data_IF_951228799512
#
_entry.id   IF_951228799512
#
_cell.length_a   1.000
_cell.length_b   1.000
_cell.length_c   1.000
_cell.angle_alpha   90.00
_cell.angle_beta   90.00
_cell.angle_gamma   90.00
#
_symmetry.space_group_name_H-M   'P 1'
#
loop_
_entity.id
_entity.type
_entity.pdbx_description
1 polymer ?
#
# COMPACT_ATOMS: atom_id res chain seq x y z
N UNK A 1 -14.24 25.75 -24.80
CA UNK A 1 -13.02 25.32 -25.53
C UNK A 1 -12.68 24.37 -24.26
N UNK A 2 -12.60 23.20 -24.17
CA UNK A 2 -11.95 22.16 -23.30
C UNK A 2 -10.61 22.38 -23.73
N UNK A 3 -10.20 22.80 -22.31
CA UNK A 3 -8.43 22.73 -22.77
C UNK A 3 -7.58 20.94 -22.84
N UNK A 4 -6.63 20.74 -23.65
CA UNK A 4 -6.18 19.33 -23.80
C UNK A 4 -6.03 18.39 -23.12
N UNK A 5 -5.82 19.30 -21.77
CA UNK A 5 -5.96 18.38 -20.38
C UNK A 5 -6.97 17.74 -19.91
N UNK A 6 -8.20 18.09 -20.20
CA UNK A 6 -9.55 17.52 -19.64
C UNK A 6 -9.76 17.05 -20.66
N UNK A 7 -9.32 16.54 -21.83
CA UNK A 7 -9.99 15.04 -22.93
C UNK A 7 -8.78 14.28 -22.28
N UNK A 8 -8.10 14.74 -22.03
CA UNK A 8 -6.76 12.78 -20.76
C UNK A 8 -7.33 13.31 -19.79
N UNK A 9 -8.23 11.38 -19.83
CA UNK A 9 -8.80 11.06 -18.39
C UNK A 9 -7.43 10.94 -17.43
N UNK A 10 -6.80 10.40 -17.62
CA UNK A 10 -5.53 10.09 -16.92
C UNK A 10 -5.34 11.55 -15.80
N UNK A 11 -5.18 12.56 -16.43
CA UNK A 11 -5.17 13.79 -15.76
C UNK A 11 -5.88 14.21 -15.04
N UNK A 12 -7.12 13.88 -15.16
CA UNK A 12 -8.43 14.49 -14.14
C UNK A 12 -9.00 13.72 -13.39
N UNK A 13 -8.59 12.05 -13.43
CA UNK A 13 -8.99 11.22 -12.19
C UNK A 13 -8.69 11.42 -11.21
N UNK A 14 -9.87 11.83 -10.17
CA UNK A 14 -9.08 11.76 -8.61
C UNK A 14 -8.00 10.76 -8.26
N UNK A 15 -7.16 11.23 -7.49
CA UNK A 15 -6.12 10.18 -7.03
C UNK A 15 -5.94 10.50 -5.60
N UNK A 16 -5.59 9.85 -4.51
CA UNK A 16 -5.63 9.59 -2.98
C UNK A 16 -4.05 10.51 -3.00
N UNK A 17 -4.31 11.38 -2.71
CA UNK A 17 -2.96 12.56 -2.28
C UNK A 17 -3.02 13.04 -0.79
N UNK A 18 -1.53 13.26 -0.48
CA UNK A 18 -1.07 13.57 1.03
C UNK A 18 -1.76 13.16 2.56
N UNK A 19 -2.86 13.60 2.85
CA UNK A 19 -3.17 13.20 4.16
C UNK A 19 -3.92 11.93 3.77
N UNK A 20 -4.91 11.65 2.56
CA UNK A 20 -5.14 9.98 2.67
C UNK A 20 -4.34 9.26 1.66
N UNK A 21 -3.19 9.80 1.31
CA UNK A 21 -1.80 8.23 0.81
C UNK A 21 -1.04 8.11 2.07
N UNK A 22 -1.04 8.87 3.26
CA UNK A 22 -0.80 8.49 4.52
C UNK A 22 -1.24 7.73 5.33
N UNK A 23 -2.53 8.20 5.73
CA UNK A 23 -3.86 7.32 6.15
C UNK A 23 -4.08 5.89 5.64
N UNK A 24 -3.79 5.39 4.13
CA UNK A 24 -4.08 4.08 3.63
C UNK A 24 -2.63 3.11 3.86
N UNK A 25 -1.55 3.82 4.01
CA UNK A 25 -0.32 3.23 4.30
C UNK A 25 0.04 2.80 5.91
N UNK A 26 -0.39 3.70 7.04
CA UNK A 26 -0.66 3.66 8.29
C UNK A 26 -1.45 2.13 7.99
N UNK A 27 -3.01 2.46 7.71
CA UNK A 27 -3.14 1.12 7.59
C UNK A 27 -3.02 -0.14 6.84
N UNK A 28 -2.53 -0.08 6.05
CA UNK A 28 -2.22 -1.00 5.22
C UNK A 28 -0.85 -1.71 6.65
N UNK A 29 0.05 -0.78 6.81
CA UNK A 29 0.89 -1.65 7.58
C UNK A 29 0.37 -2.15 8.69
N UNK A 30 -0.70 -2.13 9.64
CA UNK A 30 -1.46 -2.51 10.70
C UNK A 30 -2.10 -3.70 10.36
N UNK A 31 -2.31 -3.77 8.67
CA UNK A 31 -2.96 -5.11 8.45
C UNK A 31 -1.68 -6.23 8.45
N UNK A 32 -0.37 -5.69 7.94
CA UNK A 32 0.69 -6.12 8.21
C UNK A 32 0.86 -6.93 9.24
N UNK A 33 0.92 -6.39 10.21
CA UNK A 33 1.20 -6.44 11.45
C UNK A 33 0.04 -7.93 12.16
N UNK A 34 -1.25 -7.35 12.01
CA UNK A 34 -2.26 -8.35 12.08
C UNK A 34 -1.73 -10.06 10.93
N UNK A 35 -1.58 -9.41 10.24
CA UNK A 35 -0.86 -11.40 9.50
C UNK A 35 0.12 -11.43 10.13
N UNK A 36 1.08 -11.48 10.73
CA UNK A 36 2.20 -11.72 11.62
C UNK A 36 3.40 -11.48 11.65
N UNK A 37 3.14 -10.28 10.53
CA UNK A 37 5.00 -9.50 10.18
C UNK A 37 5.19 -8.63 11.33
N UNK A 38 6.59 -8.85 11.75
CA UNK A 38 7.13 -7.96 13.02
C UNK A 38 6.97 -6.59 12.60
N UNK A 39 6.97 -5.56 13.73
CA UNK A 39 6.12 -4.34 13.01
C UNK A 39 7.78 -3.81 13.03
N UNK A 40 8.90 -3.99 13.42
CA UNK A 40 10.11 -3.41 13.11
C UNK A 40 10.63 -3.79 11.44
N UNK A 41 10.06 -4.87 11.24
CA UNK A 41 10.18 -5.12 9.66
C UNK A 41 8.97 -4.30 8.71
N UNK A 42 8.13 -3.95 9.00
CA UNK A 42 6.83 -3.17 8.64
C UNK A 42 7.59 -1.71 8.47
N UNK A 43 8.35 -1.57 9.80
CA UNK A 43 8.85 0.34 10.05
C UNK A 43 9.70 0.34 8.68
N UNK A 44 10.65 -0.44 8.56
CA UNK A 44 12.01 -0.45 7.57
C UNK A 44 11.35 -0.66 6.22
N UNK A 45 9.92 -1.09 5.74
CA UNK A 45 9.39 -1.20 4.28
C UNK A 45 8.90 0.10 3.69
N UNK A 46 9.16 0.48 2.48
CA UNK A 46 8.52 1.36 1.36
C UNK A 46 6.81 0.70 1.34
N UNK A 47 6.61 2.43 1.04
CA UNK A 47 4.93 2.04 0.72
C UNK A 47 4.54 1.06 -0.31
N UNK A 48 5.73 0.93 -1.32
CA UNK A 48 5.24 -0.34 -2.61
C UNK A 48 5.13 -1.57 -1.94
N UNK A 49 6.22 -2.10 -1.54
CA UNK A 49 6.40 -2.72 -0.89
C UNK A 49 5.05 -3.90 0.01
N UNK A 50 5.09 -2.79 1.09
CA UNK A 50 3.64 -2.89 1.94
C UNK A 50 1.99 -3.05 0.83
N UNK A 51 2.41 -2.50 -0.14
CA UNK A 51 1.46 -3.08 -1.04
C UNK A 51 1.22 -3.78 -1.39
N UNK A 52 2.55 -4.35 -1.98
CA UNK A 52 2.69 -5.57 -2.87
C UNK A 52 2.38 -6.95 -1.85
N UNK A 53 3.00 -7.10 -0.51
CA UNK A 53 2.79 -8.05 -0.01
C UNK A 53 1.19 -7.54 0.40
N UNK A 54 0.35 -7.28 0.43
CA UNK A 54 -1.18 -6.99 0.80
C UNK A 54 -1.55 -7.22 -0.51
N UNK A 55 -1.15 -7.53 -1.74
CA UNK A 55 -1.84 -8.31 -2.92
C UNK A 55 -1.99 -10.05 -3.02
N UNK A 56 -1.32 -10.56 -2.03
CA UNK A 56 -1.75 -12.03 -2.10
C UNK A 56 -1.42 -12.56 -0.22
N UNK A 57 -2.58 -12.00 0.31
CA UNK A 57 -2.08 -11.87 1.86
C UNK A 57 -1.47 -13.75 2.13
N UNK A 58 -2.60 -14.38 1.48
CA UNK A 58 -1.91 -16.18 1.88
C UNK A 58 -0.89 -16.44 1.74
N UNK A 59 -0.02 -15.66 0.98
CA UNK A 59 1.73 -15.70 0.52
C UNK A 59 2.50 -15.28 1.66
N UNK A 60 1.79 -14.13 1.86
CA UNK A 60 2.51 -13.10 3.16
C UNK A 60 2.54 -13.69 3.91
N UNK A 61 1.36 -14.43 4.50
CA UNK A 61 1.13 -14.95 5.97
C UNK A 61 1.95 -16.69 6.05
N UNK A 62 2.56 -17.23 4.67
CA UNK A 62 4.02 -18.05 4.58
C UNK A 62 4.62 -17.60 4.64
N UNK A 63 5.45 -16.79 4.30
CA UNK A 63 6.47 -16.00 3.91
C UNK A 63 6.93 -15.80 5.71
N UNK A 64 5.76 -14.92 6.27
CA UNK A 64 6.26 -14.58 7.99
C UNK A 64 6.19 -15.87 8.55
N UNK A 65 5.53 -16.81 8.03
CA UNK A 65 5.44 -18.26 9.27
C UNK A 65 6.77 -19.10 8.87
N UNK A 66 7.62 -18.84 8.09
CA UNK A 66 8.78 -19.54 7.33
C UNK A 66 9.70 -19.15 7.95
N UNK A 67 10.02 -17.38 8.42
CA UNK A 67 11.33 -17.32 8.71
C UNK A 67 11.49 -17.60 10.08
N UNK A 68 10.31 -17.99 10.56
CA UNK A 68 10.36 -18.62 12.40
C UNK A 68 11.47 -19.37 12.32
#
# INVERSE_FOLDING_TARGET
MATSTYRNKNLVRPVKRGKAKRQRVAAQRRRLVALGIAETAVAKMNSLQVRTLLKRPAKAVVAAKTVR
#
